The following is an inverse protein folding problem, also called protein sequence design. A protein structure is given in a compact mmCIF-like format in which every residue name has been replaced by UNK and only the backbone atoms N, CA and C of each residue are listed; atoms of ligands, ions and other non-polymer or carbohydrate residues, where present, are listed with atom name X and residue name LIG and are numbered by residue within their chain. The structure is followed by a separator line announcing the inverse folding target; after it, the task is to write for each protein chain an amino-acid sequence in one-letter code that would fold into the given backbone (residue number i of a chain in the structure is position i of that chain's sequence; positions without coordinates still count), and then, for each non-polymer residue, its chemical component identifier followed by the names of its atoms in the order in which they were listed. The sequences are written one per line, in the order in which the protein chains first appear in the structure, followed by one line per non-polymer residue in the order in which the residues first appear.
data_IF_305004176504
#
_entry.id   IF_305004176504
#
_cell.length_a   1.000
_cell.length_b   1.000
_cell.length_c   1.000
_cell.angle_alpha   90.00
_cell.angle_beta   90.00
_cell.angle_gamma   90.00
#
_symmetry.space_group_name_H-M   'P 1'
#
loop_
_entity.id
_entity.type
_entity.pdbx_description
1 polymer ?
#
# COMPACT_ATOMS: atom_id res chain seq x y z
N UNK A 1 -4.42 -7.94 14.67
CA UNK A 1 -5.02 -7.14 13.98
C UNK A 1 -4.26 -7.11 12.39
N UNK A 2 -5.31 -7.06 11.43
CA UNK A 2 -4.85 -7.47 9.76
C UNK A 2 -4.81 -6.19 8.77
N UNK A 3 -4.05 -6.06 7.78
CA UNK A 3 -3.65 -4.97 6.78
C UNK A 3 -5.24 -5.17 6.54
N UNK A 4 -6.08 -3.66 6.15
CA UNK A 4 -7.01 -3.25 5.68
C UNK A 4 -7.37 -3.42 4.31
N UNK A 5 -8.02 -3.61 3.49
CA UNK A 5 -8.39 -3.64 2.24
C UNK A 5 -9.70 -2.90 1.35
N UNK A 6 -10.28 -2.46 2.56
CA UNK A 6 -11.45 -1.64 2.10
C UNK A 6 -12.56 -1.91 1.19
N UNK A 7 -12.76 -3.33 1.12
CA UNK A 7 -13.48 -3.81 0.24
C UNK A 7 -14.80 -3.56 0.33
N UNK A 8 -15.74 -3.11 1.21
CA UNK A 8 -16.84 -2.75 1.08
C UNK A 8 -16.47 -1.05 0.17
N UNK A 9 -16.22 -0.27 0.86
CA UNK A 9 -15.66 1.06 -0.70
C UNK A 9 -15.51 0.84 -1.61
N UNK A 10 -14.30 -0.46 -2.31
CA UNK A 10 -13.98 -0.58 -3.24
C UNK A 10 -15.21 -1.48 -4.38
N UNK A 11 -16.03 -1.39 -3.74
CA UNK A 11 -17.22 -2.11 -4.30
C UNK A 11 -17.87 -1.36 -4.44
N UNK A 12 -18.14 -0.37 -3.90
CA UNK A 12 -18.71 1.00 -4.59
C UNK A 12 -18.32 1.85 -5.34
N UNK A 13 -17.00 1.69 -5.93
CA UNK A 13 -15.75 2.40 -7.08
C UNK A 13 -15.97 1.34 -8.16
N UNK A 14 -16.99 1.25 -9.15
CA UNK A 14 -16.64 0.40 -10.35
C UNK A 14 -15.55 0.73 -11.24
N UNK A 15 -14.97 1.39 -11.32
CA UNK A 15 -13.83 2.09 -12.24
C UNK A 15 -12.35 1.02 -11.41
N UNK A 16 -12.88 1.01 -10.27
CA UNK A 16 -11.36 -0.07 -9.82
C UNK A 16 -11.73 -1.61 -9.88
N UNK A 17 -13.22 -1.51 -9.06
CA UNK A 17 -13.47 -2.86 -8.90
C UNK A 17 -13.82 -3.86 -9.80
N UNK A 18 -14.43 -3.54 -11.20
CA UNK A 18 -14.54 -3.93 -12.34
C UNK A 18 -13.02 -4.12 -13.33
N UNK A 19 -12.34 -2.91 -12.86
CA UNK A 19 -11.16 -3.27 -13.44
C UNK A 19 -10.27 -4.80 -13.30
N UNK A 20 -10.14 -4.54 -11.63
CA UNK A 20 -9.15 -5.91 -10.94
C UNK A 20 -10.27 -7.13 -11.39
N UNK A 21 -11.29 -6.79 -11.48
CA UNK A 21 -11.91 -8.51 -12.29
C UNK A 21 -11.57 -8.70 -13.09
N UNK A 22 -12.14 -8.30 -13.94
CA UNK A 22 -11.15 -8.17 -15.54
C UNK A 22 -10.06 -8.45 -15.42
N UNK A 23 -9.18 -7.63 -14.66
CA UNK A 23 -7.40 -7.80 -14.90
C UNK A 23 -6.88 -8.75 -14.60
N UNK A 24 -7.61 -9.24 -12.87
CA UNK A 24 -7.06 -9.81 -12.22
C UNK A 24 -7.77 -11.07 -11.85
N UNK A 25 -8.52 -10.77 -10.89
CA UNK A 25 -9.34 -12.27 -11.15
C UNK A 25 -10.06 -13.07 -12.12
N UNK A 26 -10.65 -12.68 -12.99
CA UNK A 26 -10.95 -13.21 -14.35
C UNK A 26 -9.55 -13.83 -14.73
N UNK A 27 -8.69 -13.40 -14.79
CA UNK A 27 -7.32 -14.22 -15.13
C UNK A 27 -6.84 -15.15 -14.53
N UNK A 28 -6.85 -15.14 -12.94
CA UNK A 28 -6.34 -16.06 -12.29
C UNK A 28 -7.70 -17.57 -12.39
N UNK A 29 -8.74 -17.29 -12.03
CA UNK A 29 -10.13 -18.09 -11.98
C UNK A 29 -10.51 -18.48 -13.98
N UNK A 30 -10.59 -17.82 -14.33
CA UNK A 30 -10.69 -18.44 -15.69
C UNK A 30 -9.61 -18.63 -16.64
N UNK A 31 -8.21 -17.77 -16.89
CA UNK A 31 -7.39 -18.47 -18.03
C UNK A 31 -6.70 -19.20 -17.15
N UNK A 32 -5.81 -18.95 -15.95
CA UNK A 32 -4.89 -20.22 -15.07
C UNK A 32 -5.38 -21.19 -14.12
N UNK A 33 -7.35 -21.33 -14.48
CA UNK A 33 -7.98 -22.06 -13.77
C UNK A 33 -7.54 -22.85 -12.29
N UNK A 34 -6.89 -21.21 -11.66
CA UNK A 34 -7.16 -21.62 -10.19
C UNK A 34 -8.06 -21.08 -9.20
N UNK A 35 -8.75 -22.50 -8.92
CA UNK A 35 -10.47 -22.08 -8.77
C UNK A 35 -9.73 -22.24 -6.64
N UNK A 36 -8.44 -22.33 -6.21
CA UNK A 36 -8.28 -22.62 -4.77
C UNK A 36 -8.76 -21.48 -3.99
N UNK A 37 -8.78 -20.25 -4.59
CA UNK A 37 -9.52 -19.10 -3.75
C UNK A 37 -10.35 -18.35 -4.08
N UNK A 38 -11.41 -17.60 -3.64
CA UNK A 38 -12.96 -17.05 -4.28
C UNK A 38 -12.25 -15.86 -4.60
N UNK A 39 -13.28 -15.50 -5.52
CA UNK A 39 -12.99 -14.45 -6.22
C UNK A 39 -13.02 -12.92 -5.26
N UNK A 40 -13.33 -13.07 -3.70
CA UNK A 40 -13.46 -12.13 -3.14
C UNK A 40 -12.18 -11.97 -2.49
N UNK A 41 -11.33 -13.02 -1.96
CA UNK A 41 -10.16 -13.56 -1.44
C UNK A 41 -9.51 -12.71 -2.31
N UNK A 42 -9.40 -12.95 -3.82
CA UNK A 42 -8.27 -12.27 -4.82
C UNK A 42 -8.65 -10.98 -4.48
N UNK A 43 -9.76 -9.96 -4.83
CA UNK A 43 -10.31 -8.75 -4.61
C UNK A 43 -9.73 -8.58 -3.30
N UNK A 44 -9.90 -8.96 -2.23
CA UNK A 44 -8.89 -8.65 -0.86
C UNK A 44 -7.52 -8.07 -1.24
N UNK A 45 -7.21 -9.25 -1.90
CA UNK A 45 -5.72 -9.48 -1.38
C UNK A 45 -4.72 -8.34 -2.70
N UNK A 46 -5.83 -7.44 -3.62
CA UNK A 46 -5.37 -6.72 -4.84
C UNK A 46 -5.48 -5.18 -3.44
N UNK A 47 -7.09 -5.16 -2.80
CA UNK A 47 -7.42 -4.40 -1.77
C UNK A 47 -5.54 -4.14 -1.06
N UNK A 48 -5.32 -5.04 -0.09
CA UNK A 48 -4.32 -5.00 0.81
C UNK A 48 -2.81 -4.32 0.20
N UNK A 49 -2.56 -5.07 -0.99
CA UNK A 49 -1.70 -4.13 -1.96
C UNK A 49 -1.91 -3.00 -2.32
N UNK A 50 -3.19 -2.74 -2.98
CA UNK A 50 -3.14 -1.01 -2.95
C UNK A 50 -2.78 -0.03 -1.64
N UNK A 51 -3.55 -0.66 -1.13
CA UNK A 51 -3.48 0.50 0.36
C UNK A 51 -2.45 0.45 1.20
N UNK A 52 -1.47 -0.94 1.59
CA UNK A 52 -0.48 -0.79 2.63
C UNK A 52 0.68 -1.29 1.56
N UNK A 53 0.93 -1.43 0.17
CA UNK A 53 2.08 -1.56 -0.07
C UNK A 53 3.40 -0.09 0.00
N UNK A 54 4.17 -0.44 -0.28
CA UNK A 54 5.12 0.75 -0.47
C UNK A 54 6.39 0.12 -1.44
N UNK A 55 6.79 1.49 -1.83
CA UNK A 55 6.96 1.88 -3.30
C UNK A 55 8.75 1.41 -2.71
N UNK A 56 9.35 0.66 -3.35
CA UNK A 56 10.60 0.01 -2.92
C UNK A 56 11.61 -0.33 -4.08
N UNK A 57 13.16 0.13 -3.83
CA UNK A 57 14.17 -0.09 -4.69
C UNK A 57 14.42 1.21 -5.75
N UNK A 58 15.55 1.32 -6.35
CA UNK A 58 15.82 2.17 -7.55
C UNK A 58 14.08 2.90 -8.05
N UNK A 59 14.12 4.32 -8.62
CA UNK A 59 13.06 4.16 -9.61
C UNK A 59 13.02 3.81 -10.88
N UNK A 60 13.79 3.43 -11.30
CA UNK A 60 13.36 2.32 -12.40
C UNK A 60 13.20 1.10 -12.19
N UNK A 61 12.63 0.85 -11.37
CA UNK A 61 12.38 -0.73 -10.82
C UNK A 61 10.71 -0.53 -10.16
N UNK A 62 9.49 -0.69 -10.76
CA UNK A 62 8.30 -0.95 -10.08
C UNK A 62 8.43 -1.94 -9.25
N UNK A 63 8.90 -1.61 -8.22
CA UNK A 63 8.79 -2.68 -6.66
C UNK A 63 8.22 -2.36 -5.95
N UNK A 64 7.18 -3.28 -5.25
CA UNK A 64 5.77 -2.99 -4.17
C UNK A 64 6.44 -3.81 -2.85
N UNK A 65 6.13 -3.31 -1.86
CA UNK A 65 6.68 -4.43 -0.73
C UNK A 65 5.57 -4.28 0.20
N UNK A 66 4.85 -5.44 1.23
CA UNK A 66 4.37 -5.46 2.02
C UNK A 66 5.33 -5.20 3.28
N UNK A 67 5.04 -4.31 4.19
CA UNK A 67 5.77 -4.42 5.58
C UNK A 67 4.87 -4.70 6.82
N UNK A 68 5.01 -5.83 7.34
CA UNK A 68 3.91 -5.97 8.12
C UNK A 68 4.43 -5.19 9.62
N UNK A 69 5.48 -4.13 10.33
CA UNK A 69 5.41 -3.82 11.15
C UNK A 69 4.93 -1.77 10.62
N UNK A 70 5.39 -1.83 9.08
CA UNK A 70 5.42 -0.40 8.95
C UNK A 70 3.92 0.16 8.44
N UNK A 71 3.09 -1.04 8.61
CA UNK A 71 1.74 -0.23 8.18
C UNK A 71 0.76 0.14 9.06
N UNK A 72 1.29 -0.19 10.48
CA UNK A 72 1.04 0.42 11.59
C UNK A 72 1.25 2.13 12.08
N UNK A 73 2.16 2.23 11.24
CA UNK A 73 3.04 3.64 11.32
C UNK A 73 1.58 4.78 10.62
N UNK A 74 1.09 5.64 10.98
CA UNK A 74 -0.23 6.86 10.80
C UNK A 74 0.39 8.14 9.64
N UNK A 75 -0.05 7.92 8.70
CA UNK A 75 0.56 8.64 7.74
C UNK A 75 0.05 10.29 8.06
N UNK A 76 1.49 10.93 7.84
CA UNK A 76 1.90 12.59 7.98
C UNK A 76 2.14 12.93 6.86
N UNK A 77 1.95 14.31 6.28
CA UNK A 77 2.70 14.75 4.89
C UNK A 77 3.79 15.48 5.61
N UNK A 78 3.46 15.94 6.99
CA UNK A 78 4.69 16.06 7.61
C UNK A 78 4.89 15.12 8.81
N UNK A 79 6.13 14.19 8.33
CA UNK A 79 6.28 13.08 9.01
C UNK A 79 7.49 13.21 10.42
N UNK A 80 7.81 13.11 11.27
CA UNK A 80 9.00 12.66 12.24
C UNK A 80 9.91 11.56 11.63
N UNK A 81 9.42 10.51 10.94
CA UNK A 81 10.23 9.75 10.57
C UNK A 81 10.45 9.77 9.17
N UNK A 82 11.49 9.55 8.99
CA UNK A 82 12.44 8.68 7.17
C UNK A 82 12.36 7.15 7.00
N UNK A 83 12.31 7.00 5.86
CA UNK A 83 12.74 5.81 5.41
C UNK A 83 13.71 5.65 4.34
N UNK A 84 14.41 4.68 4.52
CA UNK A 84 15.51 4.30 3.18
C UNK A 84 15.27 2.17 3.35
N UNK A 85 15.25 1.72 2.38
CA UNK A 85 15.43 0.47 1.69
C UNK A 85 16.92 0.08 1.24
N UNK A 86 17.01 -1.33 1.64
CA UNK A 86 18.41 -1.63 1.36
C UNK A 86 18.45 -2.66 0.36
N UNK A 87 19.89 -2.99 -0.34
CA UNK A 87 19.84 -3.74 -1.43
C UNK A 87 19.17 -5.16 -1.33
N UNK A 88 18.55 -5.60 -0.16
CA UNK A 88 17.81 -6.79 0.38
C UNK A 88 16.37 -6.84 0.59
N UNK A 89 15.91 -5.25 0.13
CA UNK A 89 14.63 -5.18 0.35
C UNK A 89 14.08 -4.46 1.77
N UNK A 90 14.93 -4.35 2.58
CA UNK A 90 14.48 -4.58 3.80
C UNK A 90 14.44 -2.57 4.54
N UNK A 91 13.20 -2.06 4.60
CA UNK A 91 12.99 -1.09 5.29
C UNK A 91 13.68 -0.84 6.58
N UNK A 92 14.10 0.14 6.22
CA UNK A 92 14.81 1.04 7.59
C UNK A 92 14.11 2.16 7.98
N UNK A 93 13.03 2.37 9.18
CA UNK A 93 12.66 3.57 9.96
C UNK A 93 13.33 4.47 10.45
N UNK A 94 13.67 5.38 11.06
CA UNK A 94 15.00 6.24 11.61
C UNK A 94 13.84 7.61 11.98
N UNK A 95 13.86 8.01 12.99
CA UNK A 95 13.28 9.66 13.51
C UNK A 95 14.25 10.27 12.55
N UNK A 96 13.94 11.42 11.49
CA UNK A 96 14.33 12.86 11.11
C UNK A 96 14.13 13.62 11.77
N UNK A 97 13.70 14.14 13.23
CA UNK A 97 13.36 14.70 14.06
C UNK A 97 13.26 14.25 15.46
N UNK A 98 14.03 15.41 16.60
CA UNK A 98 13.83 14.48 17.80
C UNK A 98 12.16 14.19 18.47
N UNK A 99 11.88 13.19 18.67
CA UNK A 99 10.36 12.75 19.10
C UNK A 99 10.13 12.60 20.55
N UNK A 100 9.91 13.24 21.34
CA UNK A 100 9.60 13.09 23.15
C UNK A 100 8.91 11.87 23.05
N UNK A 101 8.86 11.03 24.09
CA UNK A 101 8.11 10.20 25.02
C UNK A 101 6.73 10.58 25.05
N UNK A 102 6.15 9.01 23.98
CA UNK A 102 4.68 9.15 24.13
C UNK A 102 3.86 10.00 22.84
N UNK A 103 5.28 10.23 22.32
CA UNK A 103 4.68 10.96 20.40
C UNK A 103 4.10 9.89 19.63
N UNK A 104 3.18 10.31 18.85
CA UNK A 104 3.04 9.29 17.86
C UNK A 104 4.45 9.16 16.34
N UNK A 105 4.64 7.97 16.14
CA UNK A 105 5.61 7.82 14.98
C UNK A 105 4.49 8.42 13.72
N UNK A 106 5.19 8.85 13.08
CA UNK A 106 4.19 9.15 11.46
C UNK A 106 5.25 9.11 10.27
N UNK A 107 4.82 8.36 9.32
CA UNK A 107 5.66 8.12 8.13
C UNK A 107 4.72 8.77 6.90
N UNK A 108 5.34 9.18 6.11
CA UNK A 108 4.69 9.69 4.46
C UNK A 108 4.68 8.76 3.73
N UNK A 109 3.53 8.32 3.11
CA UNK A 109 3.33 7.17 2.49
C UNK A 109 3.30 7.40 1.16
N UNK A 110 3.74 8.35 0.60
CA UNK A 110 3.85 9.27 -0.51
C UNK A 110 5.34 10.16 -0.46
N UNK A 111 6.16 10.14 -1.77
CA UNK A 111 7.63 11.02 -1.85
C UNK A 111 7.14 12.15 -1.90
N UNK A 112 7.70 12.88 -0.11
CA UNK A 112 7.76 14.07 -0.22
C UNK A 112 8.22 15.06 -1.42
N UNK A 113 8.58 14.65 -1.99
CA UNK A 113 8.59 15.28 -3.64
C UNK A 113 7.90 15.62 -4.36
N UNK A 114 6.29 15.20 -4.40
CA UNK A 114 5.66 15.07 -5.22
C UNK A 114 4.67 16.36 -4.90
N UNK A 115 4.47 16.91 -5.92
CA UNK A 115 3.71 18.48 -5.29
C UNK A 115 2.03 18.62 -4.85
N UNK A 116 1.83 19.28 -3.60
CA UNK A 116 0.62 18.89 -3.30
C UNK A 116 -1.15 18.98 -4.34
N UNK A 117 -0.35 19.01 -5.22
CA UNK A 117 -1.55 19.25 -6.02
C UNK A 117 -1.85 17.64 -7.08
N UNK A 118 -0.78 16.83 -6.67
CA UNK A 118 -0.63 15.55 -7.14
C UNK A 118 -1.09 14.29 -6.21
N UNK A 119 -1.22 15.05 -4.89
CA UNK A 119 -1.96 14.04 -3.82
C UNK A 119 -3.32 13.49 -4.61
N UNK A 120 -3.49 12.47 -5.18
CA UNK A 120 -4.38 11.61 -5.39
C UNK A 120 -5.20 11.55 -4.39
N UNK A 121 -6.49 11.87 -3.91
CA UNK A 121 -7.57 11.33 -3.03
C UNK A 121 -7.68 10.20 -3.39
N UNK A 122 -6.76 9.06 -2.89
CA UNK A 122 -6.96 7.80 -3.33
C UNK A 122 -5.74 6.82 -2.03
N UNK A 123 -6.77 7.08 -0.85
CA UNK A 123 -6.75 5.84 -0.44
C UNK A 123 -7.98 5.81 0.13
N UNK A 124 -8.73 5.52 0.10
CA UNK A 124 -9.87 5.04 0.27
C UNK A 124 -10.20 3.72 1.12
#
# INVERSE_FOLDING_TARGET
MSMEAHNDIRRQLPSIWEYNQRSVVDRITQDWKITTFSQEDIHTVCGILEVNAFEVGEESLNIRGLYPTAFYIAHSCVPNTSHSDDEEFRMKVFTSVQVPKDEIITLSYTNSLKVTNLESPRKI
#
